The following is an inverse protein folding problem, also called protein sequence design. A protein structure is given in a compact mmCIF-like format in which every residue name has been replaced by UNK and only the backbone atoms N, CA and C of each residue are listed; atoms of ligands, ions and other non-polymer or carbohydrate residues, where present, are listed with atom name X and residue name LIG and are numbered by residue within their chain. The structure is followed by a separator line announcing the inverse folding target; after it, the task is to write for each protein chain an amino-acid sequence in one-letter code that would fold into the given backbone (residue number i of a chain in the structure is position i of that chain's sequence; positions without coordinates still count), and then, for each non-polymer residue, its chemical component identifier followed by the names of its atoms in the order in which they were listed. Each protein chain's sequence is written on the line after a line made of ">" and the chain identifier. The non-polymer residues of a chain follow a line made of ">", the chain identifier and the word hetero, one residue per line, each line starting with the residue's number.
data_IF_762835949027
#
_entry.id   IF_762835949027
#
_cell.length_a   1.000
_cell.length_b   1.000
_cell.length_c   1.000
_cell.angle_alpha   90.00
_cell.angle_beta   90.00
_cell.angle_gamma   90.00
#
_symmetry.space_group_name_H-M   'P 1'
#
loop_
_entity.id
_entity.type
_entity.pdbx_description
1 polymer ?
#
# COMPACT_ATOMS: atom_id res chain seq x y z
N UNK A 1 41.53 12.79 -37.23
CA UNK A 1 40.32 13.04 -37.85
C UNK A 1 39.84 12.07 -37.47
N UNK A 2 39.24 11.92 -36.06
CA UNK A 2 37.21 11.66 -36.10
C UNK A 2 36.85 10.52 -36.96
N UNK A 3 36.29 9.10 -36.48
CA UNK A 3 35.48 9.51 -35.59
C UNK A 3 35.04 8.05 -35.24
N UNK A 4 35.18 8.01 -33.77
CA UNK A 4 34.39 6.84 -32.82
C UNK A 4 33.08 7.41 -32.07
N UNK A 5 32.18 7.11 -32.68
CA UNK A 5 30.62 7.36 -32.02
C UNK A 5 30.31 5.94 -31.35
N UNK A 6 30.49 5.94 -30.20
CA UNK A 6 29.97 5.63 -29.17
C UNK A 6 28.74 5.56 -28.43
N UNK A 7 27.70 5.36 -28.88
CA UNK A 7 26.43 5.42 -28.37
C UNK A 7 25.83 4.58 -27.43
N UNK A 8 26.41 4.97 -26.23
CA UNK A 8 25.71 3.93 -25.06
C UNK A 8 24.85 4.51 -25.14
N UNK A 9 23.33 4.39 -25.12
CA UNK A 9 22.21 4.72 -24.53
C UNK A 9 22.32 4.03 -23.49
N UNK A 10 22.14 4.47 -22.19
CA UNK A 10 21.52 4.02 -20.80
C UNK A 10 20.29 3.45 -21.06
N UNK A 11 20.29 2.28 -21.52
CA UNK A 11 19.26 0.92 -20.82
C UNK A 11 19.33 0.94 -19.78
N UNK A 12 18.27 1.92 -19.39
CA UNK A 12 16.97 1.58 -17.29
C UNK A 12 16.66 0.08 -18.18
N UNK A 13 17.35 -0.67 -17.95
CA UNK A 13 16.33 -2.01 -17.90
C UNK A 13 16.19 -2.52 -16.38
N UNK A 14 14.78 -1.70 -16.04
CA UNK A 14 14.04 -1.72 -14.93
C UNK A 14 14.01 -3.18 -14.78
N UNK A 15 14.78 -3.77 -13.72
CA UNK A 15 15.09 -5.34 -13.38
C UNK A 15 13.94 -5.63 -12.47
N UNK A 16 12.71 -5.75 -12.45
CA UNK A 16 11.54 -6.10 -11.99
C UNK A 16 11.79 -7.13 -12.09
N UNK A 17 12.56 -8.27 -12.47
CA UNK A 17 13.12 -9.72 -12.44
C UNK A 17 13.87 -10.07 -10.68
N UNK A 18 13.63 -8.68 -9.97
CA UNK A 18 14.36 -9.14 -8.81
C UNK A 18 13.21 -8.54 -7.49
N UNK A 19 12.34 -8.40 -7.68
CA UNK A 19 11.27 -7.96 -6.46
C UNK A 19 11.29 -9.43 -5.82
N UNK A 20 11.44 -8.94 -4.16
CA UNK A 20 11.37 -10.28 -3.16
C UNK A 20 10.04 -10.55 -3.16
N UNK A 21 9.21 -9.92 -3.46
CA UNK A 21 7.85 -9.95 -3.07
C UNK A 21 7.24 -9.18 -4.30
N UNK A 22 5.73 -9.51 -4.72
CA UNK A 22 4.85 -9.03 -5.18
C UNK A 22 3.78 -9.21 -5.01
N UNK A 23 2.74 -8.72 -5.65
CA UNK A 23 1.33 -8.66 -5.16
C UNK A 23 0.43 -10.25 -5.27
N UNK A 24 -0.28 -10.34 -4.28
CA UNK A 24 -1.14 -11.68 -4.50
C UNK A 24 -1.87 -11.87 -5.32
N UNK A 25 -2.21 -12.86 -6.50
CA UNK A 25 -2.84 -13.09 -7.03
C UNK A 25 -4.35 -13.76 -6.57
N UNK A 26 -5.32 -13.31 -6.44
CA UNK A 26 -6.29 -13.85 -5.95
C UNK A 26 -7.49 -14.46 -7.15
N UNK A 27 -7.63 -15.86 -6.76
CA UNK A 27 -8.28 -16.49 -8.22
C UNK A 27 -9.91 -16.23 -8.29
N UNK A 28 -10.67 -15.38 -7.01
CA UNK A 28 -12.02 -15.46 -6.55
C UNK A 28 -12.13 -14.44 -7.97
N UNK A 29 -13.63 -15.36 -9.08
CA UNK A 29 -14.24 -14.54 -9.77
C UNK A 29 -14.93 -13.04 -9.92
N UNK A 30 -15.20 -12.73 -8.59
CA UNK A 30 -15.65 -11.56 -7.90
C UNK A 30 -14.55 -10.16 -7.85
N UNK A 31 -13.40 -10.53 -8.04
CA UNK A 31 -12.39 -9.60 -7.90
C UNK A 31 -11.05 -9.55 -9.12
N UNK A 32 -11.86 -9.94 -9.87
CA UNK A 32 -11.29 -9.95 -11.44
C UNK A 32 -11.80 -8.95 -12.02
N UNK A 33 -12.97 -8.08 -12.04
CA UNK A 33 -13.59 -6.61 -11.95
C UNK A 33 -12.61 -5.54 -11.20
N UNK A 34 -11.97 -6.07 -10.41
CA UNK A 34 -12.17 -4.51 -9.14
C UNK A 34 -10.45 -4.37 -9.40
N UNK A 35 -9.82 -5.86 -9.46
CA UNK A 35 -8.41 -5.69 -9.77
C UNK A 35 -7.77 -6.24 -11.25
N UNK A 36 -6.68 -5.39 -11.39
CA UNK A 36 -5.54 -5.90 -12.60
C UNK A 36 -4.31 -5.97 -11.96
N UNK A 37 -3.41 -6.87 -12.38
CA UNK A 37 -2.58 -7.19 -12.54
C UNK A 37 -1.39 -6.97 -13.28
N UNK A 38 -0.09 -5.99 -13.68
CA UNK A 38 0.55 -5.82 -14.47
C UNK A 38 2.07 -6.11 -14.28
N UNK A 39 2.71 -6.01 -15.09
CA UNK A 39 4.42 -6.40 -14.79
C UNK A 39 4.92 -7.24 -13.59
N UNK A 40 4.49 -8.30 -13.70
CA UNK A 40 5.05 -9.46 -13.39
C UNK A 40 4.19 -9.48 -11.99
N UNK A 41 3.09 -9.21 -12.08
CA UNK A 41 2.28 -8.61 -10.71
C UNK A 41 3.00 -7.78 -9.54
N UNK A 42 3.72 -6.80 -10.07
CA UNK A 42 4.26 -5.86 -9.00
C UNK A 42 3.09 -4.38 -9.58
N UNK A 43 2.62 -4.34 -10.47
CA UNK A 43 1.96 -3.16 -10.09
C UNK A 43 0.67 -3.94 -10.61
N UNK A 44 -0.45 -2.93 -10.08
CA UNK A 44 -1.83 -2.97 -9.42
C UNK A 44 -2.61 -1.50 -10.36
N UNK A 45 -3.85 -2.37 -11.12
CA UNK A 45 -4.90 -1.37 -11.21
C UNK A 45 -6.21 -1.79 -11.04
N UNK A 46 -6.05 -1.36 -9.93
CA UNK A 46 -7.44 -1.20 -9.35
C UNK A 46 -8.81 -0.41 -10.47
N UNK A 47 -9.91 -1.10 -9.92
CA UNK A 47 -11.06 -0.59 -10.97
C UNK A 47 -11.15 -0.10 -12.61
N UNK A 48 -9.97 -1.11 -13.10
CA UNK A 48 -9.83 -0.85 -14.56
C UNK A 48 -11.03 -0.61 -15.76
N UNK A 49 -12.33 -0.96 -14.83
CA UNK A 49 -13.09 -0.68 -16.15
C UNK A 49 -14.54 0.63 -15.53
N UNK A 50 -14.71 0.23 -13.94
CA UNK A 50 -15.60 1.07 -12.70
C UNK A 50 -15.46 0.72 -11.95
N UNK A 51 -15.67 1.22 -10.91
CA UNK A 51 -15.56 1.52 -9.40
C UNK A 51 -16.93 0.99 -8.93
N UNK A 52 -17.07 -0.46 -8.08
CA UNK A 52 -18.07 -0.90 -7.19
C UNK A 52 -18.09 -1.11 -6.07
N UNK A 53 -17.47 -0.21 -4.93
CA UNK A 53 -16.64 -0.56 -3.89
C UNK A 53 -15.27 -0.31 -3.69
N UNK A 54 -14.77 -0.53 -2.22
CA UNK A 54 -13.16 -0.78 -1.86
C UNK A 54 -13.21 -1.72 -2.46
N UNK A 55 -11.74 -1.63 -3.15
CA UNK A 55 -11.03 -2.94 -3.64
C UNK A 55 -9.76 -2.82 -2.62
N UNK A 56 -9.07 -4.43 -2.49
CA UNK A 56 -7.67 -4.31 -1.77
C UNK A 56 -6.99 -5.39 -2.00
N UNK A 57 -5.51 -5.20 -2.47
CA UNK A 57 -4.95 -6.30 -2.65
C UNK A 57 -3.52 -6.45 -1.47
N UNK A 58 -3.29 -7.86 -1.46
CA UNK A 58 -2.60 -7.66 -0.27
C UNK A 58 -1.01 -8.35 -1.08
N UNK A 59 0.13 -8.02 -0.28
CA UNK A 59 1.49 -9.08 -0.85
C UNK A 59 1.22 -10.08 -0.63
N UNK A 60 2.34 -11.09 -1.29
CA UNK A 60 2.45 -12.53 -1.67
C UNK A 60 3.78 -13.16 -0.96
N UNK A 61 3.82 -12.47 0.50
CA UNK A 61 5.07 -13.14 1.08
C UNK A 61 4.83 -11.93 2.81
N UNK A 62 4.85 -13.39 3.39
CA UNK A 62 4.81 -12.94 5.24
C UNK A 62 5.85 -11.99 5.70
N UNK A 63 5.01 -10.95 6.56
CA UNK A 63 6.52 -10.25 7.67
C UNK A 63 6.94 -10.98 8.53
N UNK A 64 7.40 -11.49 7.95
CA UNK A 64 7.87 -12.56 9.47
C UNK A 64 8.42 -11.69 10.54
N UNK A 65 8.09 -12.25 11.79
CA UNK A 65 8.99 -11.97 13.04
C UNK A 65 10.48 -11.58 13.27
N UNK A 66 10.55 -10.73 14.04
CA UNK A 66 11.81 -10.11 14.39
C UNK A 66 12.42 -9.85 13.23
N UNK A 67 11.86 -9.19 12.01
CA UNK A 67 12.39 -9.24 11.01
C UNK A 67 12.42 -7.16 10.91
N UNK A 68 13.19 -6.22 10.73
CA UNK A 68 12.38 -5.12 9.98
C UNK A 68 11.94 -4.98 8.49
N UNK A 69 11.02 -5.14 8.21
CA UNK A 69 10.34 -4.94 6.94
C UNK A 69 10.00 -3.16 6.24
N UNK A 70 10.72 -3.31 4.98
CA UNK A 70 10.82 -1.97 4.33
C UNK A 70 10.18 -2.49 3.34
N UNK A 71 9.32 -1.39 2.48
CA UNK A 71 9.16 -1.34 1.04
C UNK A 71 8.07 0.20 0.46
N UNK A 72 8.26 -0.13 -0.65
CA UNK A 72 7.74 1.50 -1.31
C UNK A 72 6.94 1.24 -2.11
N UNK A 73 5.93 2.25 -2.25
CA UNK A 73 4.81 2.15 -3.51
C UNK A 73 4.80 3.27 -4.00
N UNK A 74 4.95 4.03 -5.35
CA UNK A 74 4.92 4.51 -6.09
C UNK A 74 3.49 4.73 -6.41
N UNK A 75 2.96 6.06 -6.72
CA UNK A 75 1.47 5.82 -6.67
C UNK A 75 1.30 6.38 -8.84
N UNK A 76 1.00 6.00 -8.71
CA UNK A 76 1.47 6.01 -10.79
C UNK A 76 0.07 6.87 -11.48
N UNK A 77 -0.79 7.21 -10.55
CA UNK A 77 -2.17 7.70 -11.68
C UNK A 77 -2.75 8.45 -10.42
N UNK A 78 -3.20 9.81 -10.50
CA UNK A 78 -4.14 10.93 -9.41
C UNK A 78 -5.25 9.98 -8.58
N UNK A 79 -4.88 10.38 -7.12
CA UNK A 79 -6.06 9.73 -6.22
C UNK A 79 -7.22 10.30 -6.11
N UNK A 80 -8.20 9.64 -6.43
CA UNK A 80 -9.65 9.81 -6.23
C UNK A 80 -10.65 8.96 -5.54
N UNK A 81 -11.66 9.26 -5.00
CA UNK A 81 -12.63 8.37 -4.40
C UNK A 81 -12.87 9.02 -3.04
N UNK A 82 -13.57 7.69 -1.93
CA UNK A 82 -13.80 8.20 -0.51
C UNK A 82 -12.12 8.10 0.16
N UNK A 83 -11.19 6.83 -0.37
CA UNK A 83 -10.62 6.88 0.63
C UNK A 83 -9.29 6.31 -0.46
N UNK A 84 -7.92 6.52 -0.39
CA UNK A 84 -6.71 5.26 -0.51
C UNK A 84 -5.81 5.05 0.27
N UNK A 85 -5.43 3.71 0.74
CA UNK A 85 -5.11 3.36 2.11
C UNK A 85 -3.73 2.47 1.37
N UNK A 86 -2.59 2.64 2.48
CA UNK A 86 -1.55 1.42 2.27
C UNK A 86 -0.81 1.37 3.50
N UNK A 87 -1.14 0.01 4.58
CA UNK A 87 -0.87 -0.11 5.53
C UNK A 87 -0.45 -2.15 5.71
N UNK A 88 -0.67 -2.59 6.86
CA UNK A 88 -0.56 -3.93 7.07
C UNK A 88 -1.62 -4.83 7.63
N UNK A 89 -1.69 -5.56 7.70
CA UNK A 89 -3.23 -6.34 8.53
C UNK A 89 -2.32 -8.02 9.13
N UNK A 90 -3.84 -8.21 9.69
CA UNK A 90 -3.09 -9.71 10.27
C UNK A 90 -3.70 -10.80 8.95
N UNK A 91 -3.72 -11.88 9.66
CA UNK A 91 -4.55 -12.94 9.05
C UNK A 91 -5.97 -13.21 8.57
N UNK A 92 -6.30 -12.08 9.91
CA UNK A 92 -7.51 -11.79 10.36
C UNK A 92 -8.10 -10.87 9.64
N UNK A 93 -7.68 -10.51 9.25
CA UNK A 93 -8.39 -9.21 8.16
C UNK A 93 -9.07 -9.64 7.49
N UNK A 94 -10.27 -8.41 7.41
CA UNK A 94 -11.09 -9.36 6.57
C UNK A 94 -11.34 -8.22 5.12
N UNK A 95 -10.79 -8.78 4.10
CA UNK A 95 -10.35 -7.83 2.87
C UNK A 95 -11.80 -8.34 1.71
N UNK A 96 -12.12 -9.15 1.83
CA UNK A 96 -13.67 -9.07 1.17
C UNK A 96 -15.17 -8.49 1.37
N UNK A 97 -14.85 -7.52 2.63
CA UNK A 97 -15.80 -6.57 3.04
C UNK A 97 -15.91 -5.35 2.10
N UNK A 98 -14.99 -4.89 1.23
CA UNK A 98 -15.22 -3.91 0.50
C UNK A 98 -16.00 -3.67 -0.66
N UNK A 99 -16.43 -5.02 -1.23
CA UNK A 99 -17.81 -5.44 -2.13
C UNK A 99 -18.72 -4.74 -1.88
N UNK A 100 -19.15 -3.77 -3.13
CA UNK A 100 -20.26 -2.80 -3.08
C UNK A 100 -20.42 -1.93 -2.02
N UNK A 101 -19.32 -1.44 -1.28
CA UNK A 101 -19.36 -0.22 -0.23
C UNK A 101 -17.86 0.53 -0.68
N UNK A 102 -17.94 2.18 -0.24
CA UNK A 102 -17.42 3.10 -0.68
C UNK A 102 -16.60 3.23 1.13
N UNK A 103 -15.58 2.81 1.69
CA UNK A 103 -15.15 3.13 2.90
C UNK A 103 -13.63 3.06 2.87
N UNK A 104 -12.92 3.65 4.16
CA UNK A 104 -11.49 3.23 4.48
C UNK A 104 -11.57 1.96 5.31
N UNK A 105 -11.02 1.09 4.49
CA UNK A 105 -10.98 -0.68 4.83
C UNK A 105 -9.86 -0.88 6.31
N UNK A 106 -8.93 -0.61 5.51
CA UNK A 106 -7.76 -0.59 6.68
C UNK A 106 -7.82 0.50 7.66
N UNK A 107 -7.79 -0.39 8.78
CA UNK A 107 -7.89 0.01 10.07
C UNK A 107 -9.56 -0.06 10.77
N UNK A 108 -10.54 -0.38 9.88
CA UNK A 108 -11.82 -0.52 9.77
C UNK A 108 -12.31 -1.89 11.33
N UNK A 109 -11.43 -2.79 11.45
CA UNK A 109 -11.54 -3.37 12.69
C UNK A 109 -10.26 -3.31 13.45
N UNK A 110 -9.25 -4.07 14.08
CA UNK A 110 -8.35 -4.19 15.19
C UNK A 110 -7.74 -5.06 13.85
N UNK A 111 -7.61 -5.75 13.37
CA UNK A 111 -7.05 -6.80 12.57
C UNK A 111 -6.26 -5.99 11.38
N UNK A 112 -6.14 -4.35 11.10
CA UNK A 112 -5.04 -3.85 9.94
C UNK A 112 -5.27 -2.94 10.79
N UNK A 113 -4.02 -1.95 9.90
CA UNK A 113 -3.58 -0.57 9.92
C UNK A 113 -3.87 -0.19 8.55
N UNK A 114 -3.61 1.25 8.69
CA UNK A 114 -3.65 1.92 7.39
C UNK A 114 -3.49 3.27 7.30
N UNK A 115 -2.49 3.96 6.52
CA UNK A 115 -2.39 5.40 6.09
C UNK A 115 -2.92 5.90 4.96
N UNK A 116 -4.12 6.94 5.19
CA UNK A 116 -4.60 7.33 4.28
C UNK A 116 -4.01 8.34 3.64
N UNK A 117 -4.25 8.18 1.77
CA UNK A 117 -3.59 9.65 1.24
C UNK A 117 -4.21 10.73 1.63
N UNK A 118 -4.89 10.91 2.42
CA UNK A 118 -5.93 12.38 3.56
C UNK A 118 -4.75 12.48 4.67
N UNK A 119 -3.51 11.70 5.07
CA UNK A 119 -2.35 12.31 5.95
C UNK A 119 -2.77 11.80 7.17
N UNK A 120 -3.98 10.69 7.02
CA UNK A 120 -4.45 10.30 8.62
C UNK A 120 -3.93 9.00 8.29
N UNK A 121 -3.29 8.19 9.72
CA UNK A 121 -3.50 6.72 10.04
C UNK A 121 -4.72 6.39 11.08
N UNK A 122 -5.49 4.93 10.28
CA UNK A 122 -6.82 4.46 11.17
C UNK A 122 -6.55 3.16 11.53
N UNK A 123 -6.87 3.09 12.46
CA UNK A 123 -6.79 1.37 13.12
C UNK A 123 -7.99 1.36 14.36
N UNK A 124 -8.97 0.32 14.21
CA UNK A 124 -9.95 -0.39 15.20
C UNK A 124 -10.88 1.20 15.05
N UNK A 125 -11.28 1.68 14.09
CA UNK A 125 -12.41 2.84 13.44
C UNK A 125 -11.89 4.04 13.82
N UNK A 126 -10.84 4.25 14.48
CA UNK A 126 -10.06 5.10 15.35
C UNK A 126 -9.22 5.87 14.33
N UNK A 127 -9.29 7.03 14.00
CA UNK A 127 -8.57 8.00 12.98
C UNK A 127 -7.84 8.88 13.55
N UNK A 128 -6.79 9.39 12.98
CA UNK A 128 -5.53 10.15 13.54
C UNK A 128 -4.85 10.73 12.84
N UNK A 129 -4.55 12.43 12.93
CA UNK A 129 -3.74 12.92 12.12
C UNK A 129 -1.82 12.67 12.06
N UNK A 130 -1.74 11.92 11.17
CA UNK A 130 -0.32 11.71 10.77
C UNK A 130 0.89 12.43 10.14
N UNK A 131 0.19 12.59 8.86
CA UNK A 131 0.98 13.23 7.92
C UNK A 131 0.53 14.31 7.12
N UNK A 132 1.33 14.31 5.73
CA UNK A 132 0.33 14.86 4.95
C UNK A 132 -0.01 14.29 3.76
N UNK A 133 -0.83 14.97 3.04
CA UNK A 133 -1.02 14.10 2.02
C UNK A 133 -0.44 13.71 0.89
N UNK A 134 -0.74 12.66 0.42
CA UNK A 134 -0.04 12.12 -0.83
C UNK A 134 -0.75 12.09 -2.29
N UNK A 135 -0.49 12.27 -3.40
CA UNK A 135 -0.94 12.02 -5.26
C UNK A 135 0.30 11.31 -6.05
N UNK A 136 -0.32 11.17 -7.12
CA UNK A 136 0.36 10.83 -8.16
C UNK A 136 1.88 11.58 -8.29
N UNK A 137 2.87 10.23 -8.47
CA UNK A 137 4.44 11.22 -8.65
C UNK A 137 5.12 10.64 -7.31
N UNK A 138 4.41 10.52 -6.13
CA UNK A 138 5.21 10.29 -5.02
C UNK A 138 4.81 9.20 -4.45
N UNK A 139 6.07 8.69 -3.91
CA UNK A 139 6.61 7.74 -3.05
C UNK A 139 5.86 7.29 -1.63
N UNK A 140 5.07 6.43 -1.04
CA UNK A 140 5.13 6.59 0.24
C UNK A 140 5.86 4.67 0.77
N UNK A 141 6.62 5.21 1.43
CA UNK A 141 7.32 4.31 2.09
C UNK A 141 6.98 4.14 3.37
N UNK A 142 6.93 2.38 3.67
CA UNK A 142 6.34 1.57 4.83
C UNK A 142 7.79 1.10 5.74
N UNK A 143 7.78 1.37 7.01
CA UNK A 143 9.05 0.45 7.52
C UNK A 143 8.01 -0.59 8.51
N UNK A 144 8.30 -1.51 8.53
CA UNK A 144 7.10 -2.49 9.57
C UNK A 144 8.48 -2.74 10.45
N UNK A 145 9.12 -2.73 12.02
CA UNK A 145 9.86 -3.00 13.40
C UNK A 145 8.95 -4.34 13.61
N UNK A 146 9.25 -5.45 13.35
CA UNK A 146 8.68 -6.29 13.90
C UNK A 146 8.84 -7.14 14.89
N UNK A 147 10.39 -6.53 15.50
CA UNK A 147 10.50 -6.90 17.09
C UNK A 147 9.96 -6.35 17.89
N UNK A 148 10.09 -4.56 17.52
CA UNK A 148 9.13 -3.55 18.96
C UNK A 148 7.57 -3.71 18.56
N UNK A 149 7.75 -3.95 17.09
CA UNK A 149 5.72 -3.92 16.74
C UNK A 149 5.28 -2.79 16.62
N UNK A 150 6.44 -1.24 15.69
CA UNK A 150 6.22 -0.02 15.15
C UNK A 150 5.97 -0.39 13.74
N UNK A 151 5.40 0.87 13.62
CA UNK A 151 4.98 0.77 11.75
C UNK A 151 5.13 2.42 11.65
N UNK A 152 6.00 2.70 10.63
CA UNK A 152 6.40 4.29 10.78
C UNK A 152 6.17 3.93 9.17
N UNK A 153 5.38 5.28 8.31
CA UNK A 153 5.31 5.79 7.14
C UNK A 153 6.45 6.55 6.39
N UNK A 154 6.60 6.90 5.26
CA UNK A 154 7.54 7.96 4.64
C UNK A 154 7.02 8.21 3.35
N UNK A 155 6.82 9.80 3.09
CA UNK A 155 6.66 10.60 2.19
C UNK A 155 7.87 10.83 1.20
N UNK A 156 7.95 10.81 -0.37
CA UNK A 156 9.66 10.62 -0.88
C UNK A 156 10.31 10.33 0.04
N UNK A 157 10.71 9.67 0.73
CA UNK A 157 11.69 9.17 1.44
C UNK A 157 12.21 10.02 2.64
N UNK A 158 10.94 10.73 2.92
CA UNK A 158 11.42 11.53 4.33
C UNK A 158 10.41 10.98 5.14
N UNK A 159 10.54 10.52 6.32
CA UNK A 159 9.43 10.66 7.45
C UNK A 159 8.57 11.65 7.64
N UNK A 160 7.36 10.88 7.87
CA UNK A 160 6.25 12.02 8.62
C UNK A 160 6.54 11.66 9.47
N UNK A 161 7.03 13.49 9.82
CA UNK A 161 7.24 13.63 11.75
C UNK A 161 5.55 13.63 12.45
N UNK A 162 5.76 13.40 13.61
CA UNK A 162 5.39 13.33 14.48
C UNK A 162 5.03 14.27 15.35
N UNK A 163 3.79 15.83 14.99
CA UNK A 163 3.91 16.80 15.57
C UNK A 163 2.58 16.18 16.95
N UNK A 164 2.45 15.23 17.00
CA UNK A 164 2.17 14.75 18.42
C UNK A 164 2.97 13.97 19.78
N UNK A 165 2.91 14.72 20.35
CA UNK A 165 3.91 14.44 21.75
C UNK A 165 3.26 12.92 22.50
N UNK A 166 3.00 12.08 21.69
CA UNK A 166 2.13 11.32 22.27
C UNK A 166 2.75 10.30 21.07
N UNK A 167 3.77 9.65 21.32
CA UNK A 167 4.27 8.63 20.51
C UNK A 167 2.97 7.22 20.30
N UNK A 168 2.60 7.14 19.45
CA UNK A 168 1.63 6.20 19.32
C UNK A 168 2.88 4.78 19.88
N UNK A 169 2.18 4.74 21.49
CA UNK A 169 2.42 3.16 21.49
C UNK A 169 0.99 2.79 21.33
N UNK A 170 1.51 2.09 20.30
CA UNK A 170 0.79 0.58 20.15
C UNK A 170 0.33 -0.05 21.41
N UNK A 171 -0.56 -0.30 22.23
CA UNK A 171 -0.42 -0.71 23.60
C UNK A 171 0.18 -2.02 23.50
N UNK A 172 1.08 -1.81 24.12
CA UNK A 172 2.67 -2.93 24.21
C UNK A 172 1.87 -4.32 25.45
N UNK A 173 0.68 -4.07 25.73
CA UNK A 173 -0.05 -4.81 26.42
C UNK A 173 -0.94 -5.89 25.58
N UNK A 174 -1.26 -5.90 23.87
CA UNK A 174 -1.62 -6.71 23.80
C UNK A 174 -0.78 -7.47 22.53
N UNK A 175 -0.23 -8.03 22.34
CA UNK A 175 -0.09 -8.55 21.11
C UNK A 175 0.98 -9.56 20.69
N UNK A 176 1.20 -10.77 21.72
CA UNK A 176 1.98 -11.87 21.03
C UNK A 176 2.44 -11.64 19.19
N UNK A 177 2.72 -11.20 18.27
CA UNK A 177 2.49 -10.33 17.35
C UNK A 177 2.29 -11.95 16.00
N UNK A 178 1.94 -12.88 16.59
CA UNK A 178 1.68 -13.97 15.61
C UNK A 178 0.44 -13.08 14.58
N UNK A 179 0.86 -13.69 12.84
CA UNK A 179 -0.13 -12.85 12.39
C UNK A 179 -0.20 -11.77 11.59
N UNK A 180 0.88 -10.87 11.60
CA UNK A 180 0.86 -10.36 10.24
C UNK A 180 1.95 -10.57 9.32
N UNK A 181 0.80 -10.63 8.40
CA UNK A 181 0.31 -11.57 6.77
C UNK A 181 1.61 -11.16 5.56
N UNK A 182 0.80 -9.49 5.65
CA UNK A 182 0.72 -9.05 4.12
C UNK A 182 1.28 -7.36 4.00
N UNK A 183 1.34 -6.78 3.08
CA UNK A 183 1.48 -5.08 2.58
C UNK A 183 -0.20 -5.12 2.02
N UNK A 184 -0.98 -4.21 2.89
CA UNK A 184 -2.24 -3.95 1.87
C UNK A 184 -1.97 -2.70 1.41
N UNK A 185 -2.89 -2.53 0.18
CA UNK A 185 -3.36 -1.48 -0.43
C UNK A 185 -4.29 -1.18 -1.08
N UNK A 186 -5.06 -0.19 -0.96
CA UNK A 186 -6.37 0.23 -1.52
C UNK A 186 -6.20 1.09 -2.29
N UNK A 187 -6.35 1.65 -3.74
CA UNK A 187 -6.33 2.95 -4.92
C UNK A 187 -6.91 2.69 -5.66
N UNK A 188 -8.15 3.64 -6.23
CA UNK A 188 -8.28 3.24 -7.31
C UNK A 188 -8.26 4.66 -8.36
N UNK A 189 -8.15 4.65 -9.43
CA UNK A 189 -8.00 5.15 -10.83
C UNK A 189 -9.18 4.99 -11.48
N UNK A 190 -9.66 6.20 -12.50
CA UNK A 190 -10.75 6.03 -13.96
C UNK A 190 -10.37 6.74 -14.39
N UNK A 191 -10.01 6.22 -15.77
CA UNK A 191 -9.92 6.46 -17.32
C UNK A 191 -11.91 7.45 -17.21
N UNK A 192 -12.33 8.51 -17.83
CA UNK A 192 -13.11 9.02 -18.51
C UNK A 192 -13.17 8.73 -20.10
N UNK A 193 -13.85 8.22 -20.85
CA UNK A 193 -14.00 7.83 -21.96
C UNK A 193 -14.97 9.13 -23.35
N UNK A 194 -13.85 10.51 -23.54
CA UNK A 194 -14.57 11.33 -24.29
C UNK A 194 -15.09 11.05 -25.58
N UNK A 195 -15.98 10.87 -26.47
CA UNK A 195 -16.61 10.27 -27.63
C UNK A 195 -15.16 10.57 -28.83
#
# INVERSE_FOLDING_TARGET
>A
MDLISNNQQPETENDFSKLEWTWEKEDSLNMTLSIRLEDNNSVVIFHPVYSTGTAVVKGNKLLEKGQHHFWEILMLSKIHGTDVMIGVGTANAKLDIGSFRFFSLLGYDQESWGFSYKGFIQHNKVMQKYGTTFDKGQLVGVHLDAWSGTLQFFLDRKPLDHDSEEDIEFPAEYVILDDFDFALVGLGVKKKKYQ
#
